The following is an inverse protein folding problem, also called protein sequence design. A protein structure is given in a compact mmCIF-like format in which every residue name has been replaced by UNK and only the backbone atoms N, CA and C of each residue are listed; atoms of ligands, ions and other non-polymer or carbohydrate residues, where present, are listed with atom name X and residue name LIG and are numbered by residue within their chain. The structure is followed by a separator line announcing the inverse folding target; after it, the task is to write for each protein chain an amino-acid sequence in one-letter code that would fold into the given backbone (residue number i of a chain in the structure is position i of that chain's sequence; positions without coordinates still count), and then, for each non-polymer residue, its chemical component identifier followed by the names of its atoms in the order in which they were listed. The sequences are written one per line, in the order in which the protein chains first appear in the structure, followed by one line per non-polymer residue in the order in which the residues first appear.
data_IF_820191942437
#
_entry.id   IF_820191942437
#
_cell.length_a   1.000
_cell.length_b   1.000
_cell.length_c   1.000
_cell.angle_alpha   90.00
_cell.angle_beta   90.00
_cell.angle_gamma   90.00
#
_symmetry.space_group_name_H-M   'P 1'
#
loop_
_entity.id
_entity.type
_entity.pdbx_description
1 polymer ?
#
# COMPACT_ATOMS: atom_id res chain seq x y z
N UNK A 1 -13.94 8.51 -5.50
CA UNK A 1 -14.90 9.15 -3.90
C UNK A 1 -14.35 10.80 -3.63
N UNK A 2 -12.56 11.05 -4.22
CA UNK A 2 -11.62 12.54 -4.20
C UNK A 2 -11.83 12.94 -5.66
N UNK A 3 -13.00 12.50 -6.76
CA UNK A 3 -12.43 13.11 -8.33
C UNK A 3 -11.35 13.25 -8.62
N UNK A 4 -10.32 11.89 -8.44
CA UNK A 4 -9.40 12.20 -8.79
C UNK A 4 -9.35 10.81 -10.29
N UNK A 5 -8.74 10.94 -11.09
CA UNK A 5 -7.92 9.80 -12.33
C UNK A 5 -7.23 8.71 -11.53
N UNK A 6 -8.04 7.57 -11.78
CA UNK A 6 -6.78 6.61 -11.33
C UNK A 6 -6.51 5.36 -12.02
N UNK A 7 -5.52 5.34 -12.21
CA UNK A 7 -5.06 4.10 -12.70
C UNK A 7 -4.46 2.58 -11.99
N UNK A 8 -4.88 1.51 -12.18
CA UNK A 8 -4.64 0.37 -11.40
C UNK A 8 -3.98 -0.33 -12.35
N UNK A 9 -2.53 -0.95 -11.82
CA UNK A 9 -1.56 -1.81 -12.18
C UNK A 9 -1.30 -2.72 -11.20
N UNK A 10 -2.14 -4.01 -11.96
CA UNK A 10 -2.16 -5.32 -10.94
C UNK A 10 -2.39 -6.18 -12.18
N UNK A 11 -2.03 -7.64 -11.79
CA UNK A 11 -1.67 -9.16 -12.52
C UNK A 11 -2.95 -9.56 -12.32
N UNK A 12 -3.99 -9.89 -13.54
CA UNK A 12 -4.93 -10.75 -13.33
C UNK A 12 -4.80 -11.62 -14.59
N UNK A 13 -5.67 -13.63 -13.88
CA UNK A 13 -5.58 -14.54 -15.37
C UNK A 13 -7.04 -13.91 -16.03
N UNK A 14 -7.11 -14.26 -17.80
CA UNK A 14 -8.30 -14.81 -18.25
C UNK A 14 -8.96 -15.83 -17.76
N UNK A 15 -9.87 -15.52 -16.21
CA UNK A 15 -10.61 -16.37 -15.65
C UNK A 15 -11.98 -15.58 -15.39
N UNK A 16 -13.18 -16.38 -14.75
CA UNK A 16 -13.93 -16.20 -13.93
C UNK A 16 -13.62 -14.75 -12.71
N UNK A 17 -12.83 -15.33 -12.11
CA UNK A 17 -12.07 -14.51 -10.99
C UNK A 17 -11.36 -12.72 -11.49
N UNK A 18 -11.26 -12.62 -12.80
CA UNK A 18 -10.33 -11.88 -13.17
C UNK A 18 -10.79 -10.57 -14.58
N UNK A 19 -12.28 -11.45 -14.68
CA UNK A 19 -13.13 -11.07 -15.69
C UNK A 19 -13.77 -10.47 -14.41
N UNK A 20 -14.49 -11.04 -13.30
CA UNK A 20 -15.23 -9.90 -12.01
C UNK A 20 -14.41 -8.88 -11.52
N UNK A 21 -13.17 -8.93 -11.25
CA UNK A 21 -12.23 -7.90 -10.57
C UNK A 21 -12.05 -6.90 -11.85
N UNK A 22 -11.96 -7.08 -12.98
CA UNK A 22 -11.92 -5.92 -13.77
C UNK A 22 -13.34 -5.26 -14.23
N UNK A 23 -14.08 -5.91 -14.25
CA UNK A 23 -15.80 -5.35 -14.21
C UNK A 23 -15.69 -4.60 -12.69
N UNK A 24 -15.21 -5.15 -11.98
CA UNK A 24 -15.20 -4.14 -10.35
C UNK A 24 -14.67 -2.83 -10.64
N UNK A 25 -13.72 -2.94 -10.96
CA UNK A 25 -13.11 -1.47 -11.65
C UNK A 25 -13.11 -0.60 -12.26
N UNK A 26 -13.77 -1.39 -13.04
CA UNK A 26 -14.54 -0.30 -14.30
C UNK A 26 -16.21 0.51 -13.91
N UNK A 27 -16.64 -0.36 -12.62
CA UNK A 27 -17.66 0.13 -11.68
C UNK A 27 -16.94 1.45 -10.85
N UNK A 28 -16.42 1.71 -10.40
CA UNK A 28 -15.54 2.10 -9.63
C UNK A 28 -14.76 3.89 -10.41
N UNK A 29 -14.47 3.17 -12.03
CA UNK A 29 -13.90 4.49 -12.83
C UNK A 29 -12.77 4.17 -12.58
N UNK A 30 -12.18 3.03 -12.12
CA UNK A 30 -10.58 3.22 -11.83
C UNK A 30 -9.96 2.38 -13.64
N UNK A 31 -9.09 2.99 -14.25
CA UNK A 31 -8.62 2.57 -15.29
C UNK A 31 -7.99 1.33 -14.90
N UNK A 32 -8.38 0.28 -15.48
CA UNK A 32 -7.17 -1.03 -15.35
C UNK A 32 -6.12 -1.24 -16.06
N UNK A 33 -4.86 -0.93 -16.30
CA UNK A 33 -3.73 -0.87 -17.12
C UNK A 33 -3.08 -2.07 -17.21
N UNK A 34 -3.75 -3.25 -17.39
CA UNK A 34 -3.04 -4.68 -17.67
C UNK A 34 -3.49 -5.24 -18.47
N UNK A 35 -2.70 -5.79 -19.73
CA UNK A 35 -3.53 -6.51 -20.46
C UNK A 35 -3.88 -7.95 -20.76
N UNK A 36 -5.17 -8.08 -20.01
CA UNK A 36 -5.33 -9.14 -19.27
C UNK A 36 -4.95 -10.18 -20.15
N UNK A 37 -4.81 -11.66 -19.91
CA UNK A 37 -4.20 -12.56 -20.82
C UNK A 37 -4.48 -14.21 -19.97
N UNK A 38 -4.37 -15.60 -20.82
CA UNK A 38 -4.66 -16.69 -20.07
C UNK A 38 -2.86 -17.07 -19.60
N UNK A 39 -2.92 -16.38 -17.89
CA UNK A 39 -1.78 -17.11 -17.30
C UNK A 39 -1.48 -18.34 -16.73
N UNK A 40 -0.30 -18.94 -16.34
CA UNK A 40 -0.24 -20.08 -15.63
C UNK A 40 -0.58 -20.22 -14.81
N UNK A 41 -0.70 -19.22 -13.67
CA UNK A 41 -1.85 -19.48 -12.55
C UNK A 41 -3.08 -18.56 -12.67
N UNK A 42 -3.91 -19.20 -11.96
CA UNK A 42 -5.32 -18.04 -12.23
C UNK A 42 -4.67 -16.87 -11.20
N UNK A 43 -5.84 -16.17 -11.40
CA UNK A 43 -6.18 -15.07 -10.85
C UNK A 43 -6.11 -15.26 -9.25
N UNK A 44 -4.96 -14.61 -8.35
CA UNK A 44 -5.31 -14.17 -7.18
C UNK A 44 -6.73 -14.33 -6.16
N UNK A 45 -6.77 -14.91 -4.88
CA UNK A 45 -8.13 -15.05 -4.15
C UNK A 45 -7.77 -14.38 -3.00
N UNK A 46 -8.53 -14.22 -2.00
CA UNK A 46 -8.39 -14.37 -0.90
C UNK A 46 -9.97 -14.95 -0.20
N UNK A 47 -9.98 -15.82 0.75
CA UNK A 47 -10.88 -16.09 2.13
C UNK A 47 -10.72 -15.65 3.21
N UNK A 48 -11.65 -14.82 3.33
CA UNK A 48 -11.57 -13.82 4.45
C UNK A 48 -12.50 -14.38 6.06
N UNK A 49 -12.19 -14.89 6.49
CA UNK A 49 -12.85 -15.44 7.84
C UNK A 49 -12.92 -14.30 8.58
N UNK A 50 -14.29 -13.79 9.45
CA UNK A 50 -14.43 -12.39 10.23
C UNK A 50 -15.17 -13.11 11.32
N UNK A 51 -14.48 -13.10 12.55
CA UNK A 51 -15.14 -13.65 13.84
C UNK A 51 -16.16 -12.22 14.26
N UNK A 52 -16.65 -13.03 15.78
CA UNK A 52 -17.75 -12.09 15.89
C UNK A 52 -17.36 -10.91 17.25
N UNK A 53 -15.94 -10.44 16.88
CA UNK A 53 -15.03 -9.57 17.88
C UNK A 53 -14.79 -8.86 16.89
N UNK A 54 -15.16 -8.94 15.42
CA UNK A 54 -14.93 -8.20 14.33
C UNK A 54 -13.42 -8.68 13.35
N UNK A 55 -12.54 -9.27 14.34
CA UNK A 55 -11.49 -9.37 13.86
C UNK A 55 -11.72 -10.33 12.50
N UNK A 56 -10.23 -10.28 11.87
CA UNK A 56 -10.45 -10.81 10.70
C UNK A 56 -9.01 -12.09 10.11
N UNK A 57 -9.33 -13.34 9.59
CA UNK A 57 -8.29 -14.23 9.27
C UNK A 57 -8.47 -13.80 8.20
N UNK A 58 -6.81 -13.99 7.10
CA UNK A 58 -7.00 -13.62 5.77
C UNK A 58 -6.07 -15.23 5.13
N UNK A 59 -6.84 -15.71 4.20
CA UNK A 59 -5.86 -17.04 3.75
C UNK A 59 -6.24 -16.63 2.27
N UNK A 60 -5.09 -15.84 1.88
CA UNK A 60 -4.63 -14.95 0.91
C UNK A 60 -3.85 -16.31 -0.47
N UNK A 61 -3.87 -16.23 -1.45
CA UNK A 61 -3.28 -17.26 -2.72
C UNK A 61 -3.03 -16.28 -3.67
N UNK A 62 -1.62 -15.84 -3.91
CA UNK A 62 -1.21 -14.52 -4.89
C UNK A 62 -1.98 -15.03 -6.22
N UNK A 63 -1.91 -16.02 -6.29
CA UNK A 63 -1.95 -16.38 -8.01
C UNK A 63 -0.79 -15.67 -8.91
N UNK A 64 -1.51 -15.53 -9.85
CA UNK A 64 -0.83 -14.31 -11.31
C UNK A 64 -0.38 -13.35 -10.76
N UNK A 65 -1.09 -12.60 -9.03
CA UNK A 65 -1.08 -11.02 -8.72
C UNK A 65 0.43 -10.94 -8.56
N UNK A 66 0.93 -12.23 -7.55
CA UNK A 66 2.40 -12.72 -7.23
C UNK A 66 3.68 -12.62 -8.15
N UNK A 67 3.19 -12.52 -9.56
CA UNK A 67 3.94 -13.07 -10.41
C UNK A 67 4.25 -11.70 -11.55
N UNK A 68 4.26 -10.35 -10.66
CA UNK A 68 4.21 -9.39 -11.54
C UNK A 68 5.34 -8.63 -11.76
N UNK A 69 5.67 -8.19 -12.96
CA UNK A 69 7.30 -8.13 -13.13
C UNK A 69 7.76 -6.76 -13.82
N UNK A 70 8.84 -6.35 -14.23
CA UNK A 70 8.85 -4.87 -15.36
C UNK A 70 8.45 -5.03 -16.66
N UNK A 71 8.01 -5.81 -17.36
CA UNK A 71 7.34 -6.00 -18.42
C UNK A 71 6.02 -5.30 -18.25
N UNK A 72 5.61 -5.90 -17.14
CA UNK A 72 3.93 -5.53 -16.19
C UNK A 72 3.67 -3.86 -16.13
N UNK A 73 4.99 -2.96 -16.17
CA UNK A 73 5.25 -1.84 -15.87
C UNK A 73 5.07 -0.81 -17.03
N UNK A 74 4.59 -0.16 -17.43
CA UNK A 74 4.23 0.79 -18.52
C UNK A 74 4.83 2.47 -17.63
N UNK A 75 6.05 2.29 -18.30
CA UNK A 75 6.80 4.05 -17.67
C UNK A 75 6.42 4.86 -18.24
N UNK A 76 5.63 4.86 -19.61
CA UNK A 76 5.16 5.74 -20.04
C UNK A 76 3.70 6.36 -19.32
N UNK A 77 3.36 5.22 -19.18
CA UNK A 77 2.18 5.91 -17.59
C UNK A 77 2.23 6.14 -16.85
N UNK A 78 3.25 5.60 -15.84
CA UNK A 78 3.83 5.93 -14.66
C UNK A 78 4.84 7.67 -14.62
N UNK A 79 5.57 7.93 -16.04
CA UNK A 79 5.85 9.05 -16.01
C UNK A 79 5.13 10.36 -16.31
N UNK A 80 3.79 10.06 -16.74
CA UNK A 80 3.24 11.13 -16.79
C UNK A 80 1.94 10.96 -15.70
N UNK A 81 2.03 9.90 -14.82
CA UNK A 81 0.45 10.09 -13.70
C UNK A 81 1.30 11.11 -12.55
N UNK A 82 0.47 11.99 -12.05
CA UNK A 82 0.99 13.02 -10.45
C UNK A 82 1.67 12.39 -9.84
N UNK A 83 1.59 11.05 -9.33
CA UNK A 83 1.75 9.83 -7.98
C UNK A 83 1.66 8.73 -8.59
N UNK A 84 2.80 7.94 -8.15
CA UNK A 84 2.61 6.32 -7.88
C UNK A 84 2.00 5.85 -6.83
N UNK A 85 0.98 5.16 -6.19
CA UNK A 85 1.13 4.49 -4.86
C UNK A 85 1.18 3.01 -5.29
N UNK A 86 2.30 2.45 -3.97
CA UNK A 86 2.88 0.97 -3.60
C UNK A 86 2.49 0.74 -2.80
N UNK A 87 1.97 -0.38 -2.67
CA UNK A 87 1.77 -1.53 -1.67
C UNK A 87 2.67 -2.57 -1.11
N UNK A 88 3.81 -2.26 0.15
CA UNK A 88 4.69 -3.54 -0.06
C UNK A 88 4.57 -5.13 0.25
N UNK A 89 3.38 -5.30 0.06
CA UNK A 89 2.65 -7.14 0.48
C UNK A 89 3.86 -7.76 -0.82
N UNK A 90 4.09 -6.85 -1.69
CA UNK A 90 4.55 -7.48 -3.08
C UNK A 90 5.95 -7.28 -3.52
N UNK A 91 6.71 -7.04 -2.11
CA UNK A 91 7.79 -6.57 -2.31
C UNK A 91 8.94 -7.53 -2.05
N UNK A 92 8.22 -8.79 -2.58
CA UNK A 92 9.50 -9.75 -2.27
C UNK A 92 10.67 -9.83 -3.14
N UNK A 93 11.37 -10.84 -3.37
CA UNK A 93 12.58 -10.62 -4.62
C UNK A 93 12.21 -11.48 -5.43
N UNK A 94 12.88 -10.96 -6.62
CA UNK A 94 12.95 -11.38 -7.86
C UNK A 94 11.54 -10.26 -8.68
N UNK A 95 11.23 -10.88 -9.79
CA UNK A 95 10.26 -9.86 -10.09
C UNK A 95 10.00 -9.11 -9.77
N UNK A 96 8.79 -9.09 -8.83
CA UNK A 96 8.08 -7.81 -8.22
C UNK A 96 8.69 -7.04 -7.82
N UNK A 97 9.62 -7.33 -7.02
CA UNK A 97 10.93 -6.40 -6.59
C UNK A 97 11.86 -5.11 -8.05
N UNK A 98 11.82 -5.99 -9.24
CA UNK A 98 11.77 -5.18 -10.26
C UNK A 98 11.35 -4.38 -10.85
N UNK A 99 9.79 -4.77 -10.86
CA UNK A 99 8.66 -3.97 -11.21
C UNK A 99 8.58 -2.79 -10.19
N UNK A 100 8.67 -2.67 -8.81
CA UNK A 100 8.55 -1.79 -8.15
C UNK A 100 10.05 -0.73 -8.44
N UNK A 101 11.10 -1.37 -8.42
CA UNK A 101 12.07 -0.44 -8.75
C UNK A 101 11.88 0.11 -10.60
N UNK A 102 11.27 0.03 -11.40
CA UNK A 102 10.91 0.09 -12.36
C UNK A 102 9.98 1.58 -12.13
N UNK A 103 8.94 1.09 -11.28
CA UNK A 103 7.92 2.00 -10.87
C UNK A 103 8.62 3.29 -10.35
N UNK A 104 9.43 3.54 -9.24
CA UNK A 104 9.71 4.27 -8.19
C UNK A 104 10.80 4.86 -9.27
N UNK A 105 11.74 4.14 -10.44
CA UNK A 105 12.33 5.06 -11.51
C UNK A 105 11.79 6.32 -12.25
N UNK A 106 10.68 5.76 -12.67
CA UNK A 106 9.60 6.58 -13.60
C UNK A 106 9.02 7.23 -13.06
N UNK A 107 8.35 7.55 -12.12
CA UNK A 107 7.46 8.22 -10.76
C UNK A 107 7.96 9.79 -10.75
N UNK A 108 7.32 10.80 -10.71
CA UNK A 108 7.21 11.86 -10.29
C UNK A 108 7.15 12.38 -9.04
N UNK A 109 6.01 11.47 -8.21
CA UNK A 109 6.08 11.46 -6.91
C UNK A 109 6.00 10.08 -6.58
N UNK A 110 6.17 9.60 -5.19
CA UNK A 110 6.24 8.13 -4.97
C UNK A 110 5.88 8.04 -3.19
N UNK A 111 4.17 7.38 -3.65
CA UNK A 111 3.79 7.35 -1.84
C UNK A 111 3.90 5.79 -1.84
N UNK A 112 4.05 5.37 -0.72
CA UNK A 112 4.23 3.65 -0.55
C UNK A 112 3.54 3.86 0.92
N UNK A 113 2.11 2.40 1.02
CA UNK A 113 2.26 1.58 2.04
C UNK A 113 2.75 0.44 2.87
N UNK A 114 3.56 0.81 4.07
CA UNK A 114 4.50 -0.14 4.75
C UNK A 114 3.71 -1.96 4.73
N UNK A 115 2.43 -1.59 4.58
CA UNK A 115 1.29 -2.37 4.25
C UNK A 115 0.93 -3.63 5.57
N UNK A 116 2.00 -4.22 6.33
CA UNK A 116 1.77 -5.12 7.13
C UNK A 116 3.40 -5.48 8.22
N UNK A 117 2.96 -5.72 9.59
CA UNK A 117 4.37 -5.63 10.03
C UNK A 117 5.68 -7.08 9.49
N UNK A 118 5.09 -7.96 9.31
CA UNK A 118 5.36 -9.10 9.00
C UNK A 118 6.33 -8.36 7.25
N UNK A 119 6.08 -7.95 6.35
CA UNK A 119 6.59 -7.15 5.05
C UNK A 119 7.24 -6.17 5.60
N UNK A 120 7.49 -5.69 6.55
CA UNK A 120 8.55 -4.49 7.65
C UNK A 120 8.81 -5.35 7.54
N UNK A 121 9.32 -6.49 8.90
CA UNK A 121 10.43 -7.46 9.33
C UNK A 121 11.22 -8.29 8.17
N UNK A 122 10.78 -8.68 7.02
CA UNK A 122 11.10 -9.16 6.28
C UNK A 122 11.85 -8.46 5.39
N UNK A 123 11.74 -7.26 4.85
CA UNK A 123 12.11 -5.92 4.28
C UNK A 123 13.04 -5.23 4.52
N UNK A 124 13.17 -5.04 5.59
CA UNK A 124 13.50 -3.62 6.76
C UNK A 124 14.33 -2.78 6.27
N UNK A 125 15.57 -3.35 5.98
CA UNK A 125 17.06 -2.78 5.42
C UNK A 125 15.83 -1.96 3.99
N UNK A 126 15.50 -2.44 3.18
CA UNK A 126 14.90 -2.05 1.77
C UNK A 126 13.99 -0.79 1.86
N UNK A 127 12.82 -1.10 3.07
CA UNK A 127 11.89 -0.11 3.07
C UNK A 127 12.76 1.16 3.86
N UNK A 128 13.35 0.57 4.69
CA UNK A 128 14.35 1.94 5.25
C UNK A 128 14.92 2.90 4.48
N UNK A 129 15.63 2.22 3.53
CA UNK A 129 16.35 3.03 2.18
C UNK A 129 14.73 3.49 1.41
N UNK A 130 13.99 3.45 0.94
CA UNK A 130 12.66 4.02 0.34
C UNK A 130 12.70 5.21 0.95
N UNK A 131 12.45 4.61 2.27
CA UNK A 131 11.73 6.01 2.75
C UNK A 131 12.39 6.80 3.52
N UNK A 132 13.60 6.53 3.55
CA UNK A 132 14.70 7.79 3.84
C UNK A 132 15.00 8.17 2.86
N UNK A 133 15.20 8.35 1.40
CA UNK A 133 15.96 8.44 0.48
C UNK A 133 14.66 8.25 -0.71
N UNK A 134 13.92 7.86 -0.93
CA UNK A 134 13.00 7.53 -2.41
C UNK A 134 11.96 7.69 -2.64
N UNK A 135 10.81 7.67 -1.08
CA UNK A 135 9.65 8.01 -0.98
C UNK A 135 9.20 9.31 -0.61
N UNK A 136 8.30 10.06 -1.37
CA UNK A 136 7.73 11.00 -1.07
C UNK A 136 6.88 11.48 0.54
N UNK A 137 6.03 9.87 -0.40
CA UNK A 137 5.19 10.45 1.15
C UNK A 137 4.81 8.48 1.50
N UNK A 138 5.15 8.52 2.92
CA UNK A 138 4.61 7.00 3.53
C UNK A 138 3.42 6.63 4.85
N UNK A 139 2.85 5.80 4.41
CA UNK A 139 1.81 5.62 5.12
C UNK A 139 1.93 4.27 5.93
N UNK A 140 1.84 4.36 7.18
CA UNK A 140 2.29 2.82 7.96
C UNK A 140 1.12 3.09 8.92
N UNK A 141 0.93 2.41 9.65
CA UNK A 141 0.32 2.14 11.47
C UNK A 141 1.58 2.27 12.20
N UNK A 142 1.04 2.50 13.17
CA UNK A 142 2.35 2.50 14.73
C UNK A 142 3.36 1.83 15.07
N UNK A 143 2.33 0.41 14.77
CA UNK A 143 3.63 -0.82 14.70
C UNK A 143 4.25 -1.00 14.16
N UNK A 144 3.98 -1.03 12.38
CA UNK A 144 5.11 -1.05 11.60
C UNK A 144 6.14 -0.49 11.23
N UNK A 145 5.74 1.40 11.72
CA UNK A 145 7.08 2.37 11.71
C UNK A 145 8.08 1.98 13.50
N UNK A 146 7.32 1.81 13.95
CA UNK A 146 8.46 1.29 15.36
C UNK A 146 9.30 -0.01 14.72
N UNK A 147 8.42 -0.68 14.29
CA UNK A 147 9.17 -2.21 13.87
C UNK A 147 10.30 -1.50 13.00
N UNK A 148 10.04 -0.61 11.86
CA UNK A 148 10.97 -0.32 10.52
C UNK A 148 11.99 0.44 10.76
N UNK A 149 11.88 1.46 12.40
CA UNK A 149 13.49 2.06 12.62
C UNK A 149 13.63 1.54 14.22
N UNK A 150 13.18 0.22 14.80
CA UNK A 150 13.63 -0.25 15.95
C UNK A 150 13.29 0.47 16.90
N UNK A 151 12.29 1.46 17.17
CA UNK A 151 11.63 2.91 18.17
C UNK A 151 11.60 2.02 19.08
N UNK A 152 11.81 3.20 20.42
CA UNK A 152 11.59 2.71 21.60
C UNK A 152 10.28 3.04 22.42
N UNK A 153 9.86 4.27 21.80
CA UNK A 153 9.01 5.34 22.17
C UNK A 153 8.51 5.45 20.93
N UNK A 154 7.33 6.07 20.74
CA UNK A 154 6.37 6.90 19.68
C UNK A 154 7.11 8.02 19.63
N UNK A 155 7.74 8.97 20.60
CA UNK A 155 8.78 10.31 20.28
C UNK A 155 10.44 9.85 19.12
N UNK A 156 10.66 9.23 19.30
CA UNK A 156 11.55 8.25 18.51
C UNK A 156 11.09 8.13 16.77
N UNK A 157 10.04 7.92 16.64
CA UNK A 157 9.27 7.93 15.49
C UNK A 157 9.47 9.24 14.93
N UNK A 158 9.05 10.54 15.86
CA UNK A 158 8.61 11.71 15.61
C UNK A 158 9.52 12.64 15.35
N UNK A 159 11.07 11.94 15.93
CA UNK A 159 12.38 12.37 15.79
C UNK A 159 12.83 11.91 14.57
N UNK A 160 12.64 10.95 13.91
CA UNK A 160 12.76 10.31 12.71
C UNK A 160 12.29 10.75 11.33
N UNK A 161 10.50 10.57 11.41
CA UNK A 161 9.97 11.84 10.63
C UNK A 161 10.63 13.23 10.23
N UNK A 162 10.66 13.65 11.85
CA UNK A 162 11.97 15.09 11.33
C UNK A 162 12.85 15.34 10.46
N UNK A 163 13.59 14.43 10.79
CA UNK A 163 15.02 13.93 10.12
C UNK A 163 14.85 13.84 8.73
N UNK A 164 13.65 12.89 8.36
CA UNK A 164 13.97 12.38 6.62
C UNK A 164 12.92 13.61 6.38
N UNK A 165 12.39 14.48 6.58
CA UNK A 165 12.06 15.65 5.75
C UNK A 165 11.22 15.46 4.75
N UNK A 166 10.05 13.81 4.97
CA UNK A 166 9.26 12.91 3.61
C UNK A 166 8.06 13.27 4.49
N UNK A 167 6.93 13.51 4.08
CA UNK A 167 5.67 13.09 4.60
C UNK A 167 5.62 11.71 4.92
N UNK A 168 5.60 11.54 6.62
CA UNK A 168 5.26 10.54 6.92
C UNK A 168 3.49 10.66 7.41
N UNK A 169 2.61 9.46 7.29
CA UNK A 169 1.36 9.54 7.54
C UNK A 169 0.71 7.82 8.13
N UNK A 170 1.27 8.08 9.92
CA UNK A 170 0.56 7.22 10.38
C UNK A 170 -0.63 7.00 11.00
N UNK A 171 -1.50 6.21 11.43
CA UNK A 171 -2.48 5.57 11.87
C UNK A 171 -1.76 4.92 12.82
N UNK A 172 -3.07 5.26 14.20
CA UNK A 172 -2.56 4.86 15.47
C UNK A 172 -3.76 4.07 16.34
N UNK A 173 -4.71 3.33 15.72
CA UNK A 173 -5.97 3.04 16.15
C UNK A 173 -6.59 3.96 16.74
N UNK A 174 -7.16 3.51 17.94
CA UNK A 174 -8.08 4.25 19.10
C UNK A 174 -7.73 5.99 18.95
N UNK A 175 -5.66 6.36 19.05
CA UNK A 175 -5.40 7.41 19.12
C UNK A 175 -5.91 8.07 17.42
N UNK A 176 -6.41 7.84 17.15
CA UNK A 176 -6.75 8.45 15.64
C UNK A 176 -5.23 8.71 14.67
N UNK A 177 -4.94 9.89 13.76
CA UNK A 177 -3.49 9.54 12.90
C UNK A 177 -2.99 10.58 13.19
N UNK A 178 -1.65 10.73 13.06
CA UNK A 178 -0.72 11.90 12.78
C UNK A 178 -0.01 12.06 11.48
N UNK A 179 0.59 13.38 10.81
CA UNK A 179 0.97 13.41 9.30
C UNK A 179 1.87 13.93 10.05
N UNK A 180 3.63 14.14 9.85
CA UNK A 180 5.30 14.61 9.61
C UNK A 180 5.35 14.83 8.77
N UNK A 181 5.93 16.35 8.70
CA UNK A 181 6.60 16.54 7.66
C UNK A 181 7.76 17.73 8.42
N UNK A 182 9.10 17.26 8.38
CA UNK A 182 9.90 18.25 8.83
C UNK A 182 9.23 18.40 10.31
N UNK A 183 9.75 19.68 10.77
CA UNK A 183 8.60 20.24 11.75
C UNK A 183 7.42 20.13 12.18
N UNK A 184 6.77 19.90 10.66
CA UNK A 184 5.09 19.99 10.60
C UNK A 184 4.61 18.60 11.16
N UNK A 185 3.75 18.84 12.52
CA UNK A 185 3.20 17.74 12.68
C UNK A 185 1.54 18.15 12.84
N UNK A 186 0.93 17.43 12.54
CA UNK A 186 -0.70 17.45 12.64
C UNK A 186 -1.39 15.89 13.11
N UNK A 187 -1.78 16.33 14.34
CA UNK A 187 -2.80 15.54 14.79
C UNK A 187 -4.05 15.34 14.57
N UNK A 188 -4.50 14.27 14.13
CA UNK A 188 -6.36 14.34 13.84
C UNK A 188 -7.21 13.24 14.65
N UNK A 189 -7.72 13.33 15.48
CA UNK A 189 -8.48 12.16 16.43
C UNK A 189 -9.23 11.21 15.96
N UNK A 190 -9.46 10.07 16.75
CA UNK A 190 -10.43 8.84 15.76
C UNK A 190 -11.61 9.21 16.29
N UNK A 191 -12.33 8.69 15.52
CA UNK A 191 -14.03 8.84 15.52
C UNK A 191 -14.55 8.18 16.56
N UNK A 192 -14.72 8.24 17.86
CA UNK A 192 -15.47 7.31 19.04
C UNK A 192 -16.71 7.23 18.51
N UNK A 193 -17.50 7.23 18.13
CA UNK A 193 -19.01 7.02 18.02
C UNK A 193 -18.53 5.59 16.54
N UNK A 194 -17.97 5.23 16.24
CA UNK A 194 -18.05 3.75 15.05
C UNK A 194 -17.94 2.79 16.03
N UNK A 195 -19.38 2.45 15.35
CA UNK A 195 -19.97 0.58 15.54
C UNK A 195 -19.10 -0.35 14.41
N UNK A 196 -17.37 -0.68 15.15
CA UNK A 196 -16.89 -1.62 14.54
C UNK A 196 -17.81 -2.90 14.26
N UNK A 197 -18.05 -3.14 12.87
CA UNK A 197 -18.93 -5.04 12.43
C UNK A 197 -17.30 -5.60 11.89
N UNK A 198 -16.63 -4.87 10.95
CA UNK A 198 -15.08 -5.58 10.35
C UNK A 198 -14.33 -4.57 9.94
N UNK A 199 -13.19 -5.36 10.44
CA UNK A 199 -11.97 -3.84 9.94
C UNK A 199 -11.66 -4.28 8.63
N UNK A 200 -11.68 -4.96 7.74
CA UNK A 200 -11.21 -5.37 6.27
C UNK A 200 -11.45 -4.30 5.87
N UNK A 201 -10.38 -3.40 5.41
CA UNK A 201 -9.87 -2.38 4.88
C UNK A 201 -9.47 -1.21 5.44
N UNK A 202 -9.48 -0.90 6.78
CA UNK A 202 -9.75 0.02 7.84
C UNK A 202 -8.57 0.68 7.54
N UNK A 203 -7.31 0.30 6.95
CA UNK A 203 -6.05 0.85 6.89
C UNK A 203 -6.06 1.31 5.51
N UNK A 204 -6.52 0.99 4.64
CA UNK A 204 -6.77 2.15 3.15
C UNK A 204 -7.70 3.08 3.04
N UNK A 205 -8.58 3.32 4.51
CA UNK A 205 -9.56 4.61 3.98
C UNK A 205 -8.28 5.85 4.37
N UNK A 206 -7.19 5.96 5.39
CA UNK A 206 -6.59 6.47 5.20
C UNK A 206 -5.96 7.48 3.56
N UNK A 207 -5.87 6.80 2.97
CA UNK A 207 -5.76 7.33 1.71
C UNK A 207 -6.21 8.31 0.94
N UNK A 208 -7.46 8.61 1.51
CA UNK A 208 -8.55 9.01 1.47
C UNK A 208 -8.93 10.70 2.17
N UNK A 209 -7.78 10.37 2.82
CA UNK A 209 -7.85 11.84 3.46
C UNK A 209 -6.89 12.88 3.27
#
# INVERSE_FOLDING_TARGET
QLDNEVGFIGKISDDNFGIKYEEGLKKESVSFLYTKKKEVLPTGTCLILVTPDSERTMCTYLGTAGKINENDIDSNIISKSEMIFLEGYLWDEGEPKKAFDKAIKNAKKRAMSLSDQFCVDRHKIHFLELVKNKLDITFANENEIISLIDAKSFEDVINFAKQIKRHLVITRGSNGSIVIKGDQVVEHPANSNLKIVDLTGAGLSLIHI
#
